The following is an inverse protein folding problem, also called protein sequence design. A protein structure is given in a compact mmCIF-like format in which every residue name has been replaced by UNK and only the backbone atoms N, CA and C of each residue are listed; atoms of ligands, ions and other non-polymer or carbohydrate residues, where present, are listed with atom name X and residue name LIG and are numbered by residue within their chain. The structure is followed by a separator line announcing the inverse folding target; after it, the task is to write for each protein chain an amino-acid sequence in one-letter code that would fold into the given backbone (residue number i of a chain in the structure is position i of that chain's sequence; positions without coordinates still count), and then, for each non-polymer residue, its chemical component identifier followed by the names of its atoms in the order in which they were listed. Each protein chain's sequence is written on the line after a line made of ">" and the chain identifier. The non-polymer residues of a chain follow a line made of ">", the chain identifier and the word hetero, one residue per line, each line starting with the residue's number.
data_IF_886650940191
#
_entry.id   IF_886650940191
#
_cell.length_a   1.000
_cell.length_b   1.000
_cell.length_c   1.000
_cell.angle_alpha   90.00
_cell.angle_beta   90.00
_cell.angle_gamma   90.00
#
_symmetry.space_group_name_H-M   'P 1'
#
loop_
_entity.id
_entity.type
_entity.pdbx_description
1 polymer ?
#
# COMPACT_ATOMS: atom_id res chain seq x y z
N UNK A 1 55.61 -10.20 -11.16
CA UNK A 1 55.23 -9.57 -12.39
C UNK A 1 55.81 -8.86 -13.48
N UNK A 2 55.36 -9.36 -14.46
CA UNK A 2 56.21 -8.45 -15.76
C UNK A 2 55.65 -7.44 -16.21
N UNK A 3 56.22 -6.53 -15.70
CA UNK A 3 55.70 -4.60 -15.93
C UNK A 3 55.47 -5.14 -17.74
N UNK A 4 53.86 -4.51 -17.94
CA UNK A 4 53.81 -4.60 -19.28
C UNK A 4 54.45 -3.72 -20.45
N UNK A 5 54.51 -4.03 -21.41
CA UNK A 5 55.09 -3.78 -22.40
C UNK A 5 54.50 -1.62 -22.49
N UNK A 6 55.20 -0.72 -22.80
CA UNK A 6 54.83 0.09 -23.41
C UNK A 6 55.25 1.05 -24.10
N UNK A 7 54.46 1.53 -25.15
CA UNK A 7 53.14 1.90 -25.39
C UNK A 7 52.66 -0.15 -25.64
N UNK A 8 51.12 -0.22 -24.87
CA UNK A 8 50.43 -0.89 -25.40
C UNK A 8 49.40 -0.73 -26.66
N UNK A 9 49.84 -2.54 -27.50
CA UNK A 9 49.54 -2.44 -28.66
C UNK A 9 47.98 -2.94 -28.49
N UNK A 10 47.73 -3.47 -27.80
CA UNK A 10 46.64 -4.31 -27.42
C UNK A 10 45.30 -3.67 -26.66
N UNK A 11 44.29 -4.03 -26.32
CA UNK A 11 43.33 -3.75 -25.42
C UNK A 11 44.26 -5.02 -23.93
N UNK A 12 43.85 -6.21 -24.60
CA UNK A 12 44.41 -7.17 -23.41
C UNK A 12 46.08 -6.71 -22.78
N UNK A 13 47.37 -5.69 -23.32
CA UNK A 13 48.05 -5.59 -22.78
C UNK A 13 47.71 -4.46 -21.50
N UNK A 14 46.49 -3.94 -21.81
CA UNK A 14 46.34 -2.52 -20.90
C UNK A 14 45.55 -3.26 -19.89
N UNK A 15 44.84 -4.30 -20.01
CA UNK A 15 44.18 -5.06 -18.62
C UNK A 15 44.23 -6.70 -18.92
N UNK A 16 45.64 -7.20 -18.43
CA UNK A 16 46.12 -8.54 -18.66
C UNK A 16 44.82 -9.10 -17.71
N UNK A 17 44.22 -8.89 -16.59
CA UNK A 17 43.08 -9.47 -15.72
C UNK A 17 42.03 -9.82 -16.87
N UNK A 18 42.02 -9.09 -17.75
CA UNK A 18 40.59 -9.69 -18.42
C UNK A 18 40.87 -11.12 -18.92
N UNK A 19 41.84 -11.67 -19.30
CA UNK A 19 42.72 -12.70 -19.79
C UNK A 19 42.51 -13.82 -18.82
N UNK A 20 43.22 -13.67 -17.76
CA UNK A 20 43.58 -14.46 -16.84
C UNK A 20 42.36 -14.50 -15.35
N UNK A 21 41.94 -13.70 -15.61
CA UNK A 21 40.69 -13.24 -14.65
C UNK A 21 41.75 -12.56 -12.94
N UNK A 22 40.84 -12.59 -12.30
CA UNK A 22 41.66 -11.96 -10.81
C UNK A 22 42.95 -12.56 -10.17
N UNK A 23 43.12 -13.68 -11.13
CA UNK A 23 44.37 -14.63 -10.72
C UNK A 23 44.68 -15.26 -9.37
N UNK A 24 43.21 -15.68 -8.93
CA UNK A 24 43.51 -16.10 -7.52
C UNK A 24 43.30 -15.12 -6.44
N UNK A 25 43.25 -13.55 -6.48
CA UNK A 25 43.54 -12.22 -5.64
C UNK A 25 42.47 -12.57 -4.51
N UNK A 26 42.41 -12.24 -3.14
CA UNK A 26 41.89 -12.63 -2.19
C UNK A 26 41.12 -10.95 -1.51
N UNK A 27 39.67 -11.21 -2.39
CA UNK A 27 38.96 -9.71 -2.08
C UNK A 27 38.49 -9.61 -0.86
N UNK A 28 38.56 -8.13 0.17
CA UNK A 28 37.63 -8.41 0.66
C UNK A 28 36.72 -7.75 0.07
N UNK A 29 35.10 -8.27 0.88
CA UNK A 29 33.79 -8.08 0.45
C UNK A 29 32.83 -7.32 1.39
N UNK A 30 32.94 -6.15 1.31
CA UNK A 30 31.90 -5.80 2.53
C UNK A 30 30.28 -5.91 2.36
N UNK A 31 29.57 -6.45 3.36
CA UNK A 31 28.27 -7.44 3.13
C UNK A 31 27.10 -6.56 4.44
N UNK A 32 26.22 -6.70 4.27
CA UNK A 32 25.12 -6.17 5.47
C UNK A 32 24.23 -6.98 5.27
N UNK A 33 23.82 -7.98 6.67
CA UNK A 33 22.23 -8.62 6.37
C UNK A 33 21.21 -7.58 6.03
N UNK A 34 20.35 -8.18 4.94
CA UNK A 34 19.31 -7.82 4.70
C UNK A 34 18.17 -9.11 3.95
N UNK A 35 16.81 -9.56 4.65
CA UNK A 35 16.14 -10.58 3.93
C UNK A 35 15.64 -10.23 3.03
N UNK A 36 15.23 -10.97 1.94
CA UNK A 36 16.30 -12.20 1.35
C UNK A 36 17.17 -11.84 0.86
N UNK A 37 17.62 -10.86 0.36
CA UNK A 37 19.05 -11.17 -0.30
C UNK A 37 20.17 -11.08 0.41
N UNK A 38 20.30 -11.47 1.95
CA UNK A 38 21.75 -11.67 2.26
C UNK A 38 21.35 -12.17 3.33
N UNK A 39 21.36 -13.12 4.41
CA UNK A 39 21.45 -13.48 5.82
C UNK A 39 22.31 -14.42 6.21
N UNK A 40 22.09 -14.37 7.31
CA UNK A 40 23.43 -14.82 8.33
C UNK A 40 23.06 -15.91 9.41
N UNK A 41 23.04 -16.87 9.25
CA UNK A 41 22.63 -18.13 10.25
C UNK A 41 23.19 -17.72 11.48
N UNK A 42 22.74 -18.37 12.71
CA UNK A 42 23.36 -18.53 14.14
C UNK A 42 24.97 -19.17 14.16
N UNK A 43 25.12 -19.81 13.10
CA UNK A 43 26.75 -20.70 12.53
C UNK A 43 27.53 -19.82 12.21
N UNK A 44 27.17 -18.34 12.00
CA UNK A 44 28.14 -17.45 11.31
C UNK A 44 28.17 -17.81 9.87
N UNK A 45 27.36 -18.67 9.25
CA UNK A 45 27.63 -18.93 7.69
C UNK A 45 26.38 -17.52 6.86
N UNK A 46 26.97 -16.78 5.61
CA UNK A 46 26.04 -16.03 4.94
C UNK A 46 25.41 -17.07 3.95
N UNK A 47 24.25 -16.79 4.02
CA UNK A 47 23.14 -17.28 3.17
C UNK A 47 22.10 -16.43 1.92
N UNK A 48 22.11 -16.50 0.80
CA UNK A 48 21.19 -15.60 0.00
C UNK A 48 21.42 -15.24 -0.99
N UNK A 49 20.33 -14.87 -2.12
CA UNK A 49 20.74 -14.29 -3.75
C UNK A 49 22.18 -13.50 -3.87
N UNK A 50 22.75 -13.00 -3.03
CA UNK A 50 23.82 -11.93 -3.35
C UNK A 50 24.96 -12.68 -3.09
N UNK A 51 24.71 -13.48 -2.02
CA UNK A 51 26.00 -14.61 -1.54
C UNK A 51 26.33 -15.41 -3.13
N UNK A 52 25.11 -16.32 -3.38
CA UNK A 52 25.36 -16.92 -4.40
C UNK A 52 25.62 -16.16 -6.06
N UNK A 53 25.64 -15.27 -5.77
CA UNK A 53 25.67 -14.34 -6.87
C UNK A 53 27.51 -14.12 -6.80
N UNK A 54 27.87 -13.21 -5.53
CA UNK A 54 29.05 -13.39 -5.69
C UNK A 54 29.85 -14.63 -5.67
N UNK A 55 29.38 -15.86 -5.42
CA UNK A 55 30.37 -17.06 -5.28
C UNK A 55 30.31 -17.26 -7.14
N UNK A 56 29.14 -17.38 -7.66
CA UNK A 56 29.43 -17.70 -9.22
C UNK A 56 30.79 -16.12 -9.96
N UNK A 57 30.64 -15.08 -9.14
CA UNK A 57 31.36 -14.25 -9.66
C UNK A 57 33.20 -14.69 -9.47
N UNK A 58 33.12 -15.36 -8.11
CA UNK A 58 34.55 -15.94 -7.86
C UNK A 58 34.47 -16.65 -8.22
N UNK A 59 34.11 -17.75 -9.10
CA UNK A 59 34.17 -18.90 -10.03
C UNK A 59 34.69 -18.28 -11.65
N UNK A 60 33.58 -17.54 -11.70
CA UNK A 60 34.32 -16.80 -13.46
C UNK A 60 35.15 -16.00 -13.59
N UNK A 61 35.49 -15.43 -12.28
CA UNK A 61 36.74 -14.50 -12.41
C UNK A 61 38.07 -14.96 -11.59
N UNK A 62 37.60 -16.27 -11.33
CA UNK A 62 38.69 -16.55 -10.15
C UNK A 62 39.39 -15.96 -8.88
N UNK A 63 38.61 -15.53 -8.64
CA UNK A 63 39.32 -14.95 -7.02
C UNK A 63 38.68 -15.60 -5.37
N UNK A 64 39.45 -15.11 -4.51
CA UNK A 64 38.97 -16.06 -3.47
C UNK A 64 38.22 -14.54 -2.92
N UNK A 65 37.11 -14.62 -1.61
CA UNK A 65 36.95 -13.37 -1.28
C UNK A 65 36.88 -13.90 0.66
N UNK A 66 36.71 -12.87 1.05
CA UNK A 66 36.13 -12.55 2.78
C UNK A 66 35.78 -11.47 2.89
N UNK A 67 34.35 -12.41 3.97
CA UNK A 67 33.02 -11.15 3.95
C UNK A 67 32.72 -10.57 5.26
N UNK A 68 33.07 -9.16 5.05
CA UNK A 68 33.55 -8.50 6.22
C UNK A 68 32.15 -7.33 6.01
N UNK A 69 31.47 -7.39 7.88
CA UNK A 69 30.33 -5.96 8.15
C UNK A 69 30.77 -4.88 8.61
N UNK A 70 30.34 -4.27 8.38
CA UNK A 70 30.41 -2.37 8.85
C UNK A 70 30.58 -2.63 10.47
N UNK A 71 31.34 -2.08 11.15
CA UNK A 71 31.84 -1.72 12.26
C UNK A 71 30.16 -1.26 12.95
N UNK A 72 29.84 -0.06 11.78
CA UNK A 72 28.31 0.84 12.90
C UNK A 72 27.51 -0.31 12.15
N UNK A 73 27.25 -1.69 11.71
CA UNK A 73 26.00 -1.79 11.12
C UNK A 73 25.45 -1.48 9.70
N UNK A 74 25.78 0.38 9.03
CA UNK A 74 24.97 1.23 8.76
C UNK A 74 25.25 0.55 6.78
N UNK A 75 23.97 1.47 6.50
CA UNK A 75 24.62 1.00 4.92
C UNK A 75 25.62 2.50 4.61
N UNK A 76 25.47 3.27 4.80
CA UNK A 76 26.36 4.93 4.80
C UNK A 76 25.52 6.20 4.52
N UNK A 77 25.56 6.70 5.82
CA UNK A 77 25.02 8.25 5.55
C UNK A 77 26.38 8.93 5.24
N UNK A 78 26.34 10.15 4.33
CA UNK A 78 27.50 11.57 4.30
C UNK A 78 27.30 11.89 5.42
N UNK A 79 28.26 12.32 6.88
CA UNK A 79 28.49 13.49 7.69
C UNK A 79 28.54 14.92 6.93
N UNK A 80 28.29 16.00 7.78
CA UNK A 80 29.00 17.23 7.23
C UNK A 80 30.23 17.53 6.82
N UNK A 81 31.39 16.65 7.20
CA UNK A 81 32.52 16.51 7.12
C UNK A 81 33.41 15.74 5.94
N UNK A 82 31.85 15.52 5.21
CA UNK A 82 31.94 14.83 3.82
C UNK A 82 32.90 12.96 4.34
N UNK A 83 33.12 12.82 5.76
CA UNK A 83 33.29 11.42 6.06
C UNK A 83 31.74 10.37 5.73
N UNK A 84 31.86 9.27 5.18
CA UNK A 84 30.74 8.40 5.02
C UNK A 84 31.12 7.24 6.37
N UNK A 85 29.86 6.75 6.64
CA UNK A 85 29.76 5.81 7.59
C UNK A 85 29.58 4.27 7.11
N UNK A 86 29.39 3.56 7.58
CA UNK A 86 28.95 2.42 6.96
C UNK A 86 29.54 1.34 6.15
N UNK A 87 28.83 0.64 5.18
CA UNK A 87 29.50 -0.14 3.84
C UNK A 87 30.03 1.28 3.02
N UNK A 88 29.55 2.17 3.01
CA UNK A 88 30.16 3.24 1.77
C UNK A 88 31.59 4.22 2.88
N UNK A 89 31.69 4.58 4.02
CA UNK A 89 32.50 4.53 4.55
C UNK A 89 33.75 3.55 4.15
N UNK A 90 33.72 2.27 4.46
CA UNK A 90 34.60 1.16 4.13
C UNK A 90 34.99 1.47 3.05
N UNK A 91 33.95 1.61 1.68
CA UNK A 91 34.58 1.60 0.23
C UNK A 91 35.48 3.54 0.10
N UNK A 92 34.97 4.08 0.75
CA UNK A 92 36.18 5.72 0.71
C UNK A 92 37.24 5.53 1.32
N UNK A 93 37.08 4.62 2.32
CA UNK A 93 38.77 4.50 2.88
C UNK A 93 39.62 3.17 2.79
N UNK A 94 38.67 2.65 1.26
CA UNK A 94 39.69 1.49 0.94
C UNK A 94 39.67 0.31 1.92
N UNK A 95 38.88 0.45 3.03
CA UNK A 95 38.83 -1.16 3.50
C UNK A 95 38.63 -2.17 3.25
N UNK A 96 37.57 -1.82 2.19
CA UNK A 96 36.91 -3.34 1.54
C UNK A 96 37.15 -3.20 0.11
N UNK A 97 37.41 -4.29 -1.11
CA UNK A 97 37.74 -3.72 -2.33
C UNK A 97 36.79 -4.02 -3.11
N UNK A 98 35.55 -4.67 -2.35
CA UNK A 98 34.38 -4.92 -3.22
C UNK A 98 32.73 -4.78 -2.15
N UNK A 99 31.73 -4.39 -2.98
CA UNK A 99 30.38 -4.48 -1.62
C UNK A 99 29.75 -5.42 -2.54
N UNK A 100 29.30 -6.12 -1.63
CA UNK A 100 28.18 -7.71 -2.29
C UNK A 100 26.91 -7.15 -1.66
N UNK A 101 26.09 -6.17 -1.34
CA UNK A 101 24.94 -5.73 -0.65
C UNK A 101 23.97 -5.08 -1.01
N UNK A 102 22.64 -5.08 -0.80
CA UNK A 102 21.27 -4.20 -1.78
C UNK A 102 21.72 -2.49 -0.80
N UNK A 103 22.56 -2.26 -1.88
CA UNK A 103 23.02 -0.92 -1.85
C UNK A 103 22.12 -0.18 -2.55
N UNK A 104 21.57 1.09 -2.57
CA UNK A 104 20.72 1.71 -3.67
C UNK A 104 21.91 2.43 -4.37
N UNK A 105 21.76 2.50 -5.42
CA UNK A 105 22.64 3.37 -6.43
C UNK A 105 22.25 4.93 -6.31
N UNK A 106 23.11 6.04 -5.50
CA UNK A 106 22.76 7.45 -5.89
C UNK A 106 23.85 8.52 -6.43
N UNK A 107 23.59 9.41 -6.42
CA UNK A 107 24.80 10.12 -7.51
C UNK A 107 25.65 10.86 -6.19
N UNK A 108 25.36 10.86 -4.74
CA UNK A 108 26.49 11.06 -3.62
C UNK A 108 27.26 10.22 -3.29
N UNK A 109 27.11 8.37 -3.60
CA UNK A 109 27.42 7.09 -3.59
C UNK A 109 28.36 7.13 -4.74
N UNK A 110 28.02 7.31 -5.73
CA UNK A 110 28.53 7.46 -7.23
C UNK A 110 29.71 8.19 -6.92
N UNK A 111 30.10 9.26 -6.51
CA UNK A 111 30.96 10.18 -5.95
C UNK A 111 32.53 9.53 -5.37
N UNK A 112 32.27 8.38 -4.64
CA UNK A 112 32.90 7.69 -3.19
C UNK A 112 33.23 6.49 -3.84
N UNK A 113 32.54 5.85 -4.22
CA UNK A 113 32.78 4.28 -5.34
C UNK A 113 31.96 3.71 -6.58
N UNK A 114 32.39 3.37 -7.22
CA UNK A 114 31.83 2.86 -8.31
C UNK A 114 30.93 1.76 -8.30
N UNK A 115 29.43 1.99 -9.23
CA UNK A 115 28.30 0.93 -9.30
C UNK A 115 28.67 0.06 -10.78
N UNK A 116 28.16 -0.99 -10.07
CA UNK A 116 28.22 -1.92 -11.45
C UNK A 116 27.33 -1.48 -12.89
N UNK A 117 27.65 -1.57 -13.67
CA UNK A 117 26.72 -0.67 -14.76
C UNK A 117 25.08 -1.19 -14.93
N UNK A 118 24.55 -2.42 -14.74
CA UNK A 118 23.50 -2.72 -14.68
C UNK A 118 23.05 -3.20 -13.18
N UNK A 119 22.09 -2.36 -12.64
CA UNK A 119 20.99 -3.02 -11.37
C UNK A 119 21.22 -4.29 -11.53
N UNK A 120 21.15 -5.33 -10.38
CA UNK A 120 20.80 -6.46 -10.27
C UNK A 120 19.15 -6.74 -9.82
N UNK A 121 18.63 -5.09 -9.23
CA UNK A 121 17.12 -5.10 -8.59
C UNK A 121 16.81 -4.15 -8.90
N UNK A 122 15.74 -3.82 -9.37
CA UNK A 122 15.02 -2.24 -8.78
C UNK A 122 13.57 -2.28 -8.27
N UNK A 123 13.40 -1.51 -7.25
CA UNK A 123 13.15 -1.98 -5.97
C UNK A 123 12.42 -0.12 -6.40
N UNK A 124 10.57 -0.39 -5.94
CA UNK A 124 9.39 1.15 -6.15
C UNK A 124 9.34 1.34 -4.68
N UNK A 125 10.01 2.61 -4.24
CA UNK A 125 9.38 2.74 -2.06
C UNK A 125 7.95 3.20 -2.09
N UNK A 126 7.65 2.01 -1.07
CA UNK A 126 6.31 2.48 -0.55
C UNK A 126 6.38 2.63 0.87
N UNK A 127 5.11 3.29 1.31
CA UNK A 127 4.63 3.15 2.52
C UNK A 127 4.49 2.00 3.37
N UNK A 128 4.70 1.49 4.65
CA UNK A 128 3.92 0.49 5.24
C UNK A 128 3.32 0.83 6.12
N UNK A 129 2.08 0.73 6.80
CA UNK A 129 0.96 1.56 7.82
C UNK A 129 0.00 -0.17 8.36
N UNK A 130 0.06 0.08 9.71
CA UNK A 130 -0.61 -0.71 10.69
C UNK A 130 -2.21 -0.80 9.62
N UNK A 131 -2.70 -2.13 9.76
CA UNK A 131 -3.96 -2.43 8.97
C UNK A 131 -5.15 -1.88 10.19
N UNK A 132 -5.54 -0.80 9.56
CA UNK A 132 -6.63 -0.41 10.54
C UNK A 132 -7.83 -1.74 11.19
N UNK A 133 -7.89 -1.66 12.15
CA UNK A 133 -8.85 -2.29 12.88
C UNK A 133 -10.42 -1.66 12.17
N UNK A 134 -11.18 -2.68 11.54
CA UNK A 134 -12.46 -2.30 11.03
C UNK A 134 -13.21 -2.61 12.15
N UNK A 135 -13.00 -1.28 13.21
CA UNK A 135 -14.36 -0.99 13.96
C UNK A 135 -15.78 -0.92 13.59
N UNK A 136 -16.42 -2.34 13.15
CA UNK A 136 -17.58 -2.25 13.06
C UNK A 136 -18.38 -1.52 13.72
N UNK A 137 -18.87 -0.41 13.58
CA UNK A 137 -20.35 0.14 14.66
C UNK A 137 -21.78 -0.41 13.60
N UNK A 138 -22.15 -1.69 13.85
CA UNK A 138 -22.86 -2.38 13.58
C UNK A 138 -24.34 -1.97 12.58
N UNK A 139 -24.36 -0.23 13.34
CA UNK A 139 -25.31 0.41 13.02
C UNK A 139 -25.54 1.43 11.43
N UNK A 140 -24.02 1.30 11.36
CA UNK A 140 -23.15 1.99 10.20
C UNK A 140 -23.24 0.66 8.56
N UNK A 141 -23.45 -0.10 9.04
CA UNK A 141 -23.17 -1.39 8.24
C UNK A 141 -24.69 -1.94 7.88
N UNK A 142 -25.84 -1.01 8.57
CA UNK A 142 -27.39 -1.50 7.98
C UNK A 142 -27.61 0.14 6.87
N UNK A 143 -27.70 0.76 7.36
CA UNK A 143 -27.57 2.12 6.07
C UNK A 143 -26.82 2.21 5.31
N UNK A 144 -25.22 1.99 5.19
CA UNK A 144 -24.99 1.83 4.08
C UNK A 144 -25.12 1.32 2.64
N UNK A 145 -25.55 0.18 2.77
CA UNK A 145 -25.97 -0.42 1.58
C UNK A 145 -26.80 0.23 0.22
N UNK A 146 -27.43 1.27 1.38
CA UNK A 146 -28.72 2.32 0.22
C UNK A 146 -28.10 3.75 0.61
N UNK A 147 -27.50 4.32 -0.91
CA UNK A 147 -27.83 5.43 -0.78
C UNK A 147 -28.73 6.66 0.06
N UNK A 148 -28.06 7.83 0.78
CA UNK A 148 -28.81 8.75 1.56
C UNK A 148 -30.27 9.21 0.80
N UNK A 149 -30.26 9.53 -0.55
CA UNK A 149 -30.46 9.68 -1.54
C UNK A 149 -32.08 9.12 -1.48
N UNK A 150 -31.93 7.63 -1.35
CA UNK A 150 -32.92 6.38 -1.32
C UNK A 150 -33.51 6.11 -0.65
N UNK A 151 -33.09 6.72 0.82
CA UNK A 151 -33.77 6.76 2.24
C UNK A 151 -34.80 7.52 1.89
N UNK A 152 -34.72 9.14 1.21
CA UNK A 152 -35.27 9.98 1.58
C UNK A 152 -36.89 9.60 0.63
N UNK A 153 -36.08 9.43 -0.72
CA UNK A 153 -37.26 8.72 -1.38
C UNK A 153 -38.27 7.62 -0.76
N UNK A 154 -37.59 6.64 -0.04
CA UNK A 154 -38.63 5.94 0.99
C UNK A 154 -39.16 6.93 1.92
N UNK A 155 -38.89 7.53 2.48
CA UNK A 155 -39.62 8.03 3.32
C UNK A 155 -41.03 8.97 2.79
N UNK A 156 -40.35 9.41 1.72
CA UNK A 156 -40.97 10.18 1.04
C UNK A 156 -42.12 9.47 0.41
N UNK A 157 -41.69 8.25 -0.39
CA UNK A 157 -42.64 7.26 -0.37
C UNK A 157 -44.15 7.05 0.60
N UNK A 158 -43.19 7.02 1.71
CA UNK A 158 -44.77 6.42 2.81
C UNK A 158 -45.51 7.51 2.95
N UNK A 159 -44.79 8.87 3.44
CA UNK A 159 -45.15 9.91 3.11
C UNK A 159 -46.62 10.08 1.95
N UNK A 160 -46.43 10.30 1.09
CA UNK A 160 -47.03 10.21 -0.26
C UNK A 160 -48.29 9.32 -0.29
N UNK A 161 -47.90 8.35 0.09
CA UNK A 161 -49.00 7.04 0.13
C UNK A 161 -50.32 7.05 1.64
N UNK A 162 -49.57 7.46 2.55
CA UNK A 162 -50.52 7.65 3.69
C UNK A 162 -51.08 9.12 3.40
N UNK A 163 -50.35 9.99 2.65
CA UNK A 163 -51.51 10.80 2.21
C UNK A 163 -52.51 11.07 1.21
N UNK A 164 -52.41 10.06 0.14
CA UNK A 164 -53.13 9.53 -0.60
C UNK A 164 -54.54 8.33 -0.38
N UNK A 165 -53.93 7.50 0.90
CA UNK A 165 -55.00 6.99 1.78
C UNK A 165 -55.75 8.04 2.30
N UNK A 166 -55.07 8.84 3.22
CA UNK A 166 -56.04 9.81 3.87
C UNK A 166 -56.82 10.38 2.68
N UNK A 167 -56.26 11.23 1.70
CA UNK A 167 -57.17 11.90 0.90
C UNK A 167 -58.16 10.92 0.93
N UNK A 168 -58.17 9.49 -0.01
CA UNK A 168 -59.35 8.59 -0.12
C UNK A 168 -60.15 8.35 0.79
N UNK A 169 -59.83 8.55 2.35
CA UNK A 169 -60.78 8.36 3.63
C UNK A 169 -61.73 8.99 3.99
N UNK A 170 -60.72 10.54 3.63
CA UNK A 170 -61.91 11.52 3.86
C UNK A 170 -63.53 11.27 2.89
N UNK A 171 -63.03 11.09 1.36
CA UNK A 171 -63.54 11.64 0.39
C UNK A 171 -64.88 9.96 0.57
N UNK A 172 -64.60 9.28 0.89
CA UNK A 172 -65.58 7.84 0.80
C UNK A 172 -66.56 7.89 2.32
N UNK A 173 -65.73 8.50 3.12
CA UNK A 173 -66.57 8.53 4.84
C UNK A 173 -65.98 6.89 4.78
N UNK A 174 -64.46 6.67 4.87
CA UNK A 174 -64.27 5.15 5.41
C UNK A 174 -63.65 5.63 7.13
N UNK A 175 -64.62 4.72 7.60
CA UNK A 175 -63.93 5.01 8.84
C UNK A 175 -62.65 4.34 9.42
N UNK A 176 -61.86 3.68 9.07
CA UNK A 176 -60.23 2.78 9.29
C UNK A 176 -59.72 4.03 8.32
N UNK A 177 -59.75 4.73 7.27
CA UNK A 177 -58.75 5.59 6.74
C UNK A 177 -58.95 7.04 6.72
N UNK A 178 -59.81 7.06 8.33
CA UNK A 178 -60.13 9.28 8.23
C UNK A 178 -58.77 9.06 9.19
N UNK A 179 -58.11 8.70 10.06
CA UNK A 179 -57.01 8.69 11.18
C UNK A 179 -55.81 8.79 10.26
N UNK A 180 -54.68 10.17 10.08
CA UNK A 180 -53.67 10.09 9.79
C UNK A 180 -52.91 8.81 10.45
N UNK A 181 -53.23 8.62 11.47
CA UNK A 181 -51.43 7.74 11.54
C UNK A 181 -52.05 6.04 11.43
N UNK A 182 -53.26 5.72 11.22
CA UNK A 182 -53.83 4.26 11.23
C UNK A 182 -53.32 4.60 9.39
N UNK A 183 -53.05 5.84 8.48
CA UNK A 183 -52.82 5.91 7.06
C UNK A 183 -51.04 5.50 6.85
N UNK A 184 -50.39 6.16 7.79
CA UNK A 184 -48.73 6.17 7.90
C UNK A 184 -48.68 4.90 8.41
N UNK A 185 -49.19 4.15 9.41
CA UNK A 185 -48.89 2.63 9.91
C UNK A 185 -49.37 1.72 8.91
N UNK A 186 -50.41 1.77 7.90
CA UNK A 186 -50.52 0.92 7.16
C UNK A 186 -49.72 1.06 5.57
N UNK A 187 -49.42 2.36 5.73
CA UNK A 187 -48.11 2.68 4.18
C UNK A 187 -46.73 1.96 5.04
N UNK A 188 -46.14 1.81 5.97
CA UNK A 188 -45.28 1.33 6.80
C UNK A 188 -45.44 0.32 6.61
N UNK A 189 -46.66 -0.73 7.48
CA UNK A 189 -46.47 -2.32 7.17
C UNK A 189 -46.72 -2.98 5.65
N UNK A 190 -47.26 -1.94 4.70
CA UNK A 190 -47.05 -2.52 3.35
C UNK A 190 -45.26 -2.57 3.13
N UNK A 191 -45.05 -1.14 3.28
CA UNK A 191 -43.02 -1.03 3.03
C UNK A 191 -42.52 -2.02 3.51
N UNK A 192 -43.03 -2.76 4.77
CA UNK A 192 -42.18 -3.51 5.93
C UNK A 192 -42.78 -4.86 5.18
N UNK A 193 -43.53 -5.20 4.09
CA UNK A 193 -43.68 -6.42 3.38
C UNK A 193 -44.94 -7.33 4.93
N UNK A 194 -45.55 -6.62 5.47
CA UNK A 194 -46.52 -6.98 6.58
C UNK A 194 -47.81 -6.90 6.41
N UNK A 195 -48.43 -7.80 6.74
CA UNK A 195 -50.11 -7.68 6.67
C UNK A 195 -50.76 -6.93 7.34
N UNK A 196 -51.89 -6.44 7.06
CA UNK A 196 -53.06 -5.60 7.60
C UNK A 196 -53.85 -5.78 7.71
N UNK A 197 -54.53 -6.30 8.89
CA UNK A 197 -55.84 -6.72 9.24
C UNK A 197 -57.14 -6.00 8.27
N UNK A 198 -57.00 -5.07 7.80
CA UNK A 198 -57.89 -4.13 6.96
C UNK A 198 -57.85 -3.77 5.53
N UNK A 199 -58.57 -4.38 4.74
CA UNK A 199 -57.98 -4.22 3.15
C UNK A 199 -59.06 -2.75 3.09
N UNK A 200 -58.44 -1.51 1.79
CA UNK A 200 -59.02 -0.85 1.19
C UNK A 200 -59.72 -1.36 0.39
N UNK A 201 -60.92 -1.24 0.44
CA UNK A 201 -62.27 -1.37 -0.38
C UNK A 201 -62.58 -0.50 -1.53
N UNK A 202 -61.95 0.28 -1.62
CA UNK A 202 -61.65 1.10 -3.34
C UNK A 202 -61.36 0.29 -3.99
N UNK A 203 -61.25 0.56 -5.38
CA UNK A 203 -60.26 -0.50 -6.48
C UNK A 203 -59.18 0.86 -6.31
N UNK A 204 -59.61 2.07 -6.57
CA UNK A 204 -58.03 3.02 -6.27
C UNK A 204 -57.45 2.48 -5.43
N UNK A 205 -57.99 2.39 -3.89
CA UNK A 205 -57.20 2.18 -3.11
C UNK A 205 -56.30 0.93 -2.94
N UNK A 206 -56.83 -0.22 -3.47
CA UNK A 206 -56.27 -1.59 -4.08
C UNK A 206 -55.51 -1.23 -5.41
N UNK A 207 -55.29 -0.28 -5.97
CA UNK A 207 -54.72 -0.75 -7.00
C UNK A 207 -53.01 0.43 -6.57
N UNK A 208 -53.18 1.28 -5.87
CA UNK A 208 -52.43 2.14 -5.55
C UNK A 208 -51.55 0.98 -4.39
N UNK A 209 -52.22 0.16 -3.29
CA UNK A 209 -51.71 -0.84 -2.68
C UNK A 209 -50.92 -2.17 -3.05
N UNK A 210 -51.48 -2.53 -4.58
CA UNK A 210 -50.41 -3.44 -5.29
C UNK A 210 -49.37 -2.75 -5.60
N UNK A 211 -49.64 -1.57 -6.30
CA UNK A 211 -47.85 -0.99 -6.99
C UNK A 211 -47.19 -0.15 -5.30
N UNK A 212 -47.27 0.17 -4.26
CA UNK A 212 -47.23 0.05 -3.17
C UNK A 212 -46.25 -1.67 -2.57
N UNK A 213 -46.73 -2.69 -2.76
CA UNK A 213 -46.79 -3.87 -2.23
C UNK A 213 -45.65 -4.57 -3.46
N UNK A 214 -45.38 -4.09 -4.74
CA UNK A 214 -44.95 -4.09 -5.65
C UNK A 214 -43.34 -3.37 -5.60
N UNK A 215 -43.24 -2.31 -5.84
CA UNK A 215 -42.35 -1.69 -4.89
C UNK A 215 -41.45 -1.75 -3.60
N UNK A 216 -41.95 -2.60 -2.45
CA UNK A 216 -41.76 -2.60 -1.31
C UNK A 216 -41.14 -4.40 -1.71
N UNK A 217 -41.40 -5.10 -2.33
CA UNK A 217 -40.89 -6.62 -2.79
C UNK A 217 -39.07 -6.03 -3.33
N UNK A 218 -38.97 -5.08 -4.46
CA UNK A 218 -38.30 -5.26 -5.39
C UNK A 218 -37.05 -4.14 -4.21
N UNK A 219 -37.86 -3.41 -3.58
CA UNK A 219 -36.62 -2.91 -2.42
C UNK A 219 -36.44 -3.05 -1.63
N UNK A 220 -36.68 -4.13 -0.86
CA UNK A 220 -36.26 -5.34 -0.40
C UNK A 220 -35.37 -6.36 -0.59
N UNK A 221 -35.67 -6.90 -2.17
CA UNK A 221 -35.17 -7.98 -3.26
C UNK A 221 -33.72 -7.26 -3.37
N UNK A 222 -33.72 -5.34 -3.81
CA UNK A 222 -31.79 -4.93 -4.21
C UNK A 222 -31.31 -4.09 -2.82
N UNK A 223 -31.83 -4.18 -1.79
CA UNK A 223 -31.23 -4.04 -0.63
C UNK A 223 -30.57 -5.58 0.11
N UNK A 224 -31.27 -6.57 0.12
CA UNK A 224 -31.12 -8.14 0.62
C UNK A 224 -29.78 -8.01 -0.35
N UNK A 225 -29.95 -7.67 -1.85
CA UNK A 225 -28.52 -8.14 -2.52
C UNK A 225 -27.44 -6.90 -2.24
N UNK A 226 -27.89 -5.72 -1.93
CA UNK A 226 -27.03 -4.89 -1.71
C UNK A 226 -26.36 -5.19 -0.75
N UNK A 227 -26.65 -5.90 0.39
CA UNK A 227 -25.97 -6.20 1.87
C UNK A 227 -25.69 -7.38 1.92
N UNK A 228 -25.43 -8.13 0.95
CA UNK A 228 -24.89 -9.66 0.82
C UNK A 228 -23.55 -9.04 0.21
N UNK A 229 -23.63 -8.27 -1.13
CA UNK A 229 -22.10 -8.04 -1.74
C UNK A 229 -21.40 -6.59 -0.95
N UNK A 230 -22.15 -6.40 -0.13
CA UNK A 230 -21.23 -5.83 1.46
C UNK A 230 -20.78 -6.53 2.42
N UNK A 231 -21.17 -7.39 2.56
CA UNK A 231 -20.72 -8.20 3.40
C UNK A 231 -19.85 -9.41 3.12
N UNK A 232 -19.75 -9.00 1.94
CA UNK A 232 -18.51 -10.24 0.99
C UNK A 232 -17.35 -9.28 0.96
N UNK A 233 -17.37 -8.59 0.88
CA UNK A 233 -16.31 -7.50 0.01
C UNK A 233 -16.03 -6.50 1.56
N UNK A 234 -15.04 -7.08 2.23
CA UNK A 234 -14.10 -6.43 3.36
C UNK A 234 -13.36 -4.91 2.52
N UNK A 235 -14.20 -3.88 2.25
CA UNK A 235 -13.16 -2.92 1.43
C UNK A 235 -11.90 -2.31 2.76
N UNK A 236 -11.03 -2.60 2.62
CA UNK A 236 -9.92 -1.69 3.89
C UNK A 236 -9.84 -0.52 2.44
N UNK A 237 -10.55 0.65 3.73
CA UNK A 237 -9.88 2.08 3.69
C UNK A 237 -8.25 2.16 3.48
N UNK A 238 -7.94 2.49 2.72
CA UNK A 238 -6.71 3.09 2.74
C UNK A 238 -6.50 4.66 3.42
N UNK A 239 -5.78 5.00 4.41
CA UNK A 239 -5.53 6.15 5.03
C UNK A 239 -4.99 7.33 4.14
N UNK A 240 -4.48 6.42 3.18
CA UNK A 240 -3.66 7.53 2.08
C UNK A 240 -3.00 6.84 0.80
N UNK A 241 -3.56 7.35 -0.65
CA UNK A 241 -3.12 6.67 -1.37
C UNK A 241 -1.63 7.74 -2.20
N UNK A 242 -1.68 8.96 -1.76
CA UNK A 242 -0.59 9.44 -2.03
C UNK A 242 0.61 10.24 -1.68
N UNK A 243 1.67 10.88 -1.88
CA UNK A 243 2.34 11.53 -1.04
C UNK A 243 1.81 12.72 -0.13
N UNK A 244 1.20 13.55 -1.05
CA UNK A 244 0.36 14.74 -0.96
C UNK A 244 -0.29 14.63 0.16
N UNK A 245 -1.53 13.53 0.41
CA UNK A 245 -2.25 12.63 1.41
C UNK A 245 -1.54 13.11 2.20
N UNK A 246 -0.47 11.87 2.34
CA UNK A 246 1.02 11.76 3.82
C UNK A 246 1.42 12.89 4.57
N UNK A 247 1.69 13.91 3.42
CA UNK A 247 2.29 15.13 4.12
C UNK A 247 1.19 16.01 4.43
N UNK A 248 -0.22 16.38 4.22
CA UNK A 248 -1.17 16.95 4.35
C UNK A 248 -1.34 16.54 5.72
N UNK A 249 -2.01 15.44 6.05
CA UNK A 249 -2.31 14.51 7.46
C UNK A 249 -1.16 15.03 8.66
N UNK A 250 -1.98 15.23 9.62
CA UNK A 250 -0.96 15.39 10.91
C UNK A 250 -1.29 14.17 12.17
N UNK A 251 -1.67 13.41 11.64
CA UNK A 251 -2.44 12.34 12.19
C UNK A 251 -1.41 10.85 12.80
N UNK A 252 -0.78 10.21 11.47
CA UNK A 252 0.44 9.55 11.59
C UNK A 252 1.59 10.06 11.51
N UNK A 253 1.90 9.89 12.59
CA UNK A 253 4.33 9.76 12.61
C UNK A 253 4.68 9.26 11.45
N UNK A 254 5.49 9.81 10.61
CA UNK A 254 6.26 9.06 9.71
C UNK A 254 7.45 9.02 10.35
N UNK A 255 7.87 7.55 10.04
CA UNK A 255 9.39 7.28 10.24
C UNK A 255 10.25 6.59 9.32
N UNK A 256 11.55 6.80 8.87
CA UNK A 256 11.93 5.90 8.25
C UNK A 256 13.28 5.48 9.08
N UNK A 257 14.14 4.64 7.92
CA UNK A 257 14.96 3.21 8.61
C UNK A 257 16.70 4.37 8.93
N UNK A 258 16.85 4.81 10.15
CA UNK A 258 18.32 5.58 9.78
C UNK A 258 19.42 4.62 9.10
N UNK A 259 20.22 5.89 9.02
CA UNK A 259 21.60 5.01 8.51
C UNK A 259 21.58 4.47 7.37
N UNK A 260 20.30 4.70 6.28
CA UNK A 260 19.44 4.29 5.18
C UNK A 260 19.36 5.42 4.30
N UNK A 261 19.23 4.95 2.86
CA UNK A 261 19.33 5.71 1.19
C UNK A 261 17.77 6.58 1.96
N UNK A 262 17.06 6.19 2.45
CA UNK A 262 15.50 7.31 2.81
C UNK A 262 15.86 8.37 3.61
N UNK A 263 16.44 8.23 4.76
CA UNK A 263 16.99 9.11 5.53
C UNK A 263 18.17 10.65 4.92
N UNK A 264 18.95 9.93 3.90
CA UNK A 264 19.50 10.90 3.07
C UNK A 264 18.78 11.67 2.23
N UNK A 265 17.86 10.87 1.34
CA UNK A 265 17.43 11.24 0.39
C UNK A 265 16.55 12.33 0.97
N UNK A 266 15.80 12.41 2.22
CA UNK A 266 14.96 13.61 2.27
C UNK A 266 15.92 14.80 3.30
N UNK A 267 17.12 13.98 3.92
CA UNK A 267 17.48 15.56 4.28
C UNK A 267 18.83 16.19 3.36
N UNK A 268 18.90 15.99 2.19
CA UNK A 268 19.60 16.41 0.67
C UNK A 268 18.06 16.79 0.04
N UNK A 269 17.00 16.76 0.24
CA UNK A 269 15.64 17.68 -0.26
C UNK A 269 15.52 18.83 0.32
N UNK A 270 15.68 18.38 1.84
CA UNK A 270 15.41 19.46 3.27
C UNK A 270 16.45 20.64 2.28
N UNK A 271 17.89 20.52 2.50
CA UNK A 271 19.07 21.43 2.50
C UNK A 271 18.51 22.28 1.17
N UNK A 272 18.20 21.20 -0.25
CA UNK A 272 18.21 22.14 -1.30
C UNK A 272 17.15 23.07 -1.51
N UNK A 273 15.97 22.43 -0.75
CA UNK A 273 14.52 23.85 -0.41
C UNK A 273 15.01 24.91 0.66
N UNK A 274 16.56 24.87 1.32
CA UNK A 274 17.00 26.13 2.50
C UNK A 274 17.79 27.30 1.22
N UNK A 275 18.71 26.40 0.17
CA UNK A 275 19.06 27.00 -0.92
C UNK A 275 18.68 28.05 -1.94
N UNK A 276 16.85 27.86 -1.79
CA UNK A 276 16.22 27.89 -2.86
C UNK A 276 15.32 29.18 -2.07
#
# INVERSE_FOLDING_TARGET
>A
MQSGIWPPKTVDDIFPLLKYGLNGMRLKVAVKTYVPFLEKSSTGVYSGMLIELLHLFAERLNFSYVLEEPRDGNWGVRDENGTWTGIIGQMQNKEADLSCAAITRSYLRSQVMDFASLPFHIEYRGFMYKRPNSSSALFGIIFRPLQYTVWLCVISTILFTAAAFWMSGISREDSLFTNRWQCIYFSCAAMLSQGFPNIPQSISGRTLSGFLWFFSITLAAVYSGNLTAFLAVSKLSTPFSTLEDIASQSEYQIGFTGGGYSEMFFRVSQMLKEDL
#
